data_IF_522043994451
#
_entry.id   IF_522043994451
#
_cell.length_a   1.000
_cell.length_b   1.000
_cell.length_c   1.000
_cell.angle_alpha   90.00
_cell.angle_beta   90.00
_cell.angle_gamma   90.00
#
_symmetry.space_group_name_H-M   'P 1'
#
loop_
_entity.id
_entity.type
_entity.pdbx_description
1 polymer ?
#
# COMPACT_ATOMS: atom_id res chain seq x y z
N UNK A 1 -0.24 -20.37 -6.56
CA UNK A 1 -0.08 -19.22 -5.81
C UNK A 1 1.09 -18.67 -6.18
N UNK A 2 0.37 -16.96 -6.86
CA UNK A 2 1.42 -16.26 -7.75
C UNK A 2 1.94 -15.60 -6.91
N UNK A 3 3.56 -15.57 -6.88
CA UNK A 3 3.93 -14.81 -5.84
C UNK A 3 4.18 -13.71 -7.28
N UNK A 4 3.39 -12.34 -6.68
CA UNK A 4 3.37 -11.36 -7.22
C UNK A 4 4.79 -10.65 -6.92
N UNK A 5 6.22 -10.64 -7.81
CA UNK A 5 7.08 -10.54 -7.40
C UNK A 5 7.76 -8.97 -7.82
N UNK A 6 7.06 -7.92 -6.76
CA UNK A 6 7.36 -6.39 -6.71
C UNK A 6 8.15 -6.29 -5.27
N UNK A 7 9.03 -5.08 -5.65
CA UNK A 7 9.73 -4.51 -4.20
C UNK A 7 9.52 -3.59 -4.00
N UNK A 8 9.45 -3.07 -3.10
CA UNK A 8 9.51 -1.58 -2.86
C UNK A 8 10.62 -1.33 -2.86
N UNK A 9 11.42 -0.20 -3.44
CA UNK A 9 12.40 0.39 -3.20
C UNK A 9 12.56 1.79 -2.51
N UNK A 10 11.40 2.59 -3.06
CA UNK A 10 11.73 3.46 -1.79
C UNK A 10 9.79 4.10 -1.45
N UNK A 11 9.83 4.79 -0.51
CA UNK A 11 8.52 5.04 0.15
C UNK A 11 8.42 6.32 0.71
N UNK A 12 8.15 8.04 0.21
CA UNK A 12 7.75 8.85 0.75
C UNK A 12 6.23 9.52 1.16
N UNK A 13 6.34 9.49 2.10
CA UNK A 13 4.77 10.45 2.51
C UNK A 13 4.98 11.75 2.81
N UNK A 14 4.25 12.51 2.38
CA UNK A 14 3.74 14.05 2.42
C UNK A 14 2.07 14.10 2.69
N UNK A 15 2.14 14.92 3.19
CA UNK A 15 0.97 15.69 3.71
C UNK A 15 -0.61 15.02 3.18
N UNK A 16 -0.69 15.28 1.77
CA UNK A 16 -1.78 15.02 1.48
C UNK A 16 -1.57 13.56 -0.14
N UNK A 17 -0.48 12.85 0.00
CA UNK A 17 -0.06 12.23 -1.01
C UNK A 17 1.31 11.24 -0.63
N UNK A 18 1.31 10.11 -1.14
CA UNK A 18 2.55 9.28 -1.44
C UNK A 18 2.99 8.98 -2.29
N UNK A 19 4.45 8.81 -2.45
CA UNK A 19 4.90 8.62 -3.58
C UNK A 19 5.97 7.11 -2.86
N UNK A 20 6.07 6.26 -4.33
CA UNK A 20 6.25 4.81 -3.99
C UNK A 20 6.94 4.69 -5.30
N UNK A 21 8.25 4.34 -4.79
CA UNK A 21 8.90 3.64 -5.92
C UNK A 21 9.37 2.22 -5.77
N UNK A 22 8.70 1.24 -6.91
CA UNK A 22 8.17 0.32 -6.83
C UNK A 22 9.09 -0.48 -7.78
N UNK A 23 9.79 -2.03 -7.83
CA UNK A 23 10.55 -2.32 -8.67
C UNK A 23 9.91 -3.34 -9.58
N UNK A 24 9.02 -3.30 -10.40
CA UNK A 24 7.45 -4.06 -10.79
C UNK A 24 8.23 -4.83 -11.98
N UNK A 25 7.87 -6.02 -12.15
CA UNK A 25 7.95 -7.33 -12.91
C UNK A 25 6.91 -7.15 -14.03
N UNK A 26 7.24 -7.30 -15.33
CA UNK A 26 6.16 -7.07 -16.62
C UNK A 26 5.09 -7.99 -16.62
N UNK A 27 5.49 -9.06 -16.08
CA UNK A 27 4.37 -10.17 -15.69
C UNK A 27 3.26 -9.60 -15.04
N UNK A 28 3.21 -9.02 -14.26
CA UNK A 28 2.42 -8.59 -12.89
C UNK A 28 1.30 -7.15 -13.74
N UNK A 29 0.22 -7.02 -13.51
CA UNK A 29 -0.92 -6.31 -14.04
C UNK A 29 -0.32 -5.02 -12.46
N UNK A 30 -0.47 -3.71 -12.81
CA UNK A 30 0.18 -2.66 -12.47
C UNK A 30 -1.12 -2.53 -11.75
N UNK A 31 -2.29 -2.25 -13.28
CA UNK A 31 -3.35 -1.83 -11.96
C UNK A 31 -4.10 -2.44 -10.71
N UNK A 32 -4.05 -3.99 -10.76
CA UNK A 32 -4.01 -4.99 -9.56
C UNK A 32 -3.37 -4.27 -8.40
N UNK A 33 -2.12 -4.28 -8.70
CA UNK A 33 -0.80 -3.65 -8.01
C UNK A 33 -1.48 -2.57 -7.35
N UNK A 34 -1.79 -1.31 -7.95
CA UNK A 34 -2.08 -0.38 -7.04
C UNK A 34 -3.45 0.19 -6.44
N UNK A 35 -4.46 -1.09 -7.11
CA UNK A 35 -6.01 -1.27 -6.80
C UNK A 35 -5.83 -1.94 -4.66
N UNK A 36 -4.94 -3.07 -4.95
CA UNK A 36 -4.89 -3.85 -3.92
C UNK A 36 -4.06 -2.99 -2.83
N UNK A 37 -3.04 -2.40 -3.03
CA UNK A 37 -2.38 -1.21 -2.25
C UNK A 37 -3.38 -0.18 -1.56
N UNK A 38 -4.17 0.37 -2.16
CA UNK A 38 -4.41 1.62 -1.88
C UNK A 38 -5.77 0.92 -1.22
N UNK A 39 -6.36 -0.26 -1.34
CA UNK A 39 -7.45 -0.69 -1.09
C UNK A 39 -7.28 -1.21 0.41
N UNK A 40 -6.12 -2.07 0.57
CA UNK A 40 -5.86 -2.47 2.03
C UNK A 40 -5.10 -1.63 3.00
N UNK A 41 -4.12 -0.36 2.46
CA UNK A 41 -3.88 0.33 3.03
C UNK A 41 -4.41 1.24 3.74
N UNK A 42 -6.01 1.40 2.63
CA UNK A 42 -7.09 2.27 3.82
C UNK A 42 -7.67 1.79 4.81
N UNK A 43 -7.54 0.14 4.08
CA UNK A 43 -8.62 -0.76 5.47
C UNK A 43 -7.62 -0.77 6.70
N UNK A 44 -6.47 -0.75 6.75
CA UNK A 44 -5.50 -1.04 7.61
C UNK A 44 -5.34 0.07 8.60
N UNK A 45 -5.29 1.01 7.86
CA UNK A 45 -5.15 2.55 8.44
C UNK A 45 -6.32 2.90 8.99
N UNK A 46 -7.66 2.87 8.56
CA UNK A 46 -8.99 2.47 9.45
C UNK A 46 -8.45 1.82 10.52
N UNK A 47 -8.48 0.73 10.77
CA UNK A 47 -8.46 -0.26 12.17
C UNK A 47 -7.44 0.61 12.70
N UNK A 48 -6.26 0.87 12.39
CA UNK A 48 -5.29 1.27 13.03
C UNK A 48 -5.55 2.68 13.92
N UNK A 49 -6.82 3.64 13.62
CA UNK A 49 -6.96 4.76 13.79
C UNK A 49 -8.46 4.58 14.87
N UNK A 50 -9.16 3.57 14.17
CA UNK A 50 -10.12 3.12 15.60
C UNK A 50 -9.01 2.53 17.25
N UNK A 51 -8.25 1.35 16.68
CA UNK A 51 -7.92 0.86 17.97
C UNK A 51 -7.26 2.04 18.92
N UNK A 52 -6.29 3.47 18.22
CA UNK A 52 -5.96 4.33 18.64
C UNK A 52 -7.32 5.30 19.79
N UNK A 53 -8.29 5.39 19.03
CA UNK A 53 -9.27 6.32 19.76
C UNK A 53 -9.91 5.14 20.88
N UNK A 54 -9.85 3.85 20.84
CA UNK A 54 -10.68 2.96 22.13
C UNK A 54 -9.75 3.08 22.88
N UNK A 55 -8.42 3.21 23.03
CA UNK A 55 -7.13 3.44 23.95
C UNK A 55 -7.26 4.71 25.28
N UNK A 56 -7.93 5.18 25.12
CA UNK A 56 -8.62 6.70 25.75
C UNK A 56 -9.36 6.86 26.76
#
# INVERSE_FOLDING_TARGET
>A
MTIHKWKLEAFKGEAYHVHLIVNFYSNNNLSDLISSFKSASSRIFMVSIQLSTISD
#
